data_IF_201135074994
#
_entry.id   IF_201135074994
#
_cell.length_a   1.000
_cell.length_b   1.000
_cell.length_c   1.000
_cell.angle_alpha   90.00
_cell.angle_beta   90.00
_cell.angle_gamma   90.00
#
_symmetry.space_group_name_H-M   'P 1'
#
loop_
_entity.id
_entity.type
_entity.pdbx_description
1 polymer ?
#
# COMPACT_ATOMS: atom_id res chain seq x y z
N UNK A 1 -18.35 -19.41 -5.30
CA UNK A 1 -18.69 -18.78 -6.59
C UNK A 1 -17.65 -17.46 -7.04
N UNK A 2 -16.76 -17.17 -6.57
CA UNK A 2 -15.68 -15.88 -6.63
C UNK A 2 -14.71 -15.58 -7.34
N UNK A 3 -14.07 -16.67 -7.68
CA UNK A 3 -12.47 -17.15 -8.66
C UNK A 3 -12.80 -16.45 -9.70
N UNK A 4 -13.80 -16.97 -10.37
CA UNK A 4 -14.20 -16.95 -11.59
C UNK A 4 -14.20 -15.88 -12.96
N UNK A 5 -14.96 -14.75 -11.66
CA UNK A 5 -14.90 -13.41 -11.66
C UNK A 5 -13.76 -12.61 -12.26
N UNK A 6 -12.52 -12.89 -10.59
CA UNK A 6 -11.72 -12.28 -11.20
C UNK A 6 -10.23 -12.65 -11.98
N UNK A 7 -10.60 -14.06 -12.14
CA UNK A 7 -9.57 -14.49 -13.47
C UNK A 7 -10.22 -13.73 -14.88
N UNK A 8 -11.30 -13.61 -15.22
CA UNK A 8 -11.60 -12.72 -16.52
C UNK A 8 -11.15 -11.05 -16.44
N UNK A 9 -10.96 -10.91 -15.34
CA UNK A 9 -10.48 -9.39 -15.54
C UNK A 9 -9.42 -8.80 -15.13
N UNK A 10 -8.54 -10.29 -14.95
CA UNK A 10 -7.26 -10.11 -14.87
C UNK A 10 -6.86 -10.20 -16.55
N UNK A 11 -7.29 -11.26 -17.04
CA UNK A 11 -7.32 -11.62 -18.65
C UNK A 11 -7.60 -10.20 -19.64
N UNK A 12 -9.09 -9.84 -18.73
CA UNK A 12 -8.98 -8.48 -19.81
C UNK A 12 -8.18 -7.52 -19.77
N UNK A 13 -7.77 -6.89 -18.10
CA UNK A 13 -6.74 -6.06 -18.11
C UNK A 13 -5.44 -6.31 -18.88
N UNK A 14 -4.83 -8.01 -18.92
CA UNK A 14 -3.84 -8.26 -19.38
C UNK A 14 -3.81 -8.02 -21.14
N UNK A 15 -4.83 -8.19 -21.61
CA UNK A 15 -5.19 -7.94 -23.17
C UNK A 15 -5.61 -6.33 -23.42
N UNK A 16 -6.24 -5.72 -22.76
CA UNK A 16 -5.51 -3.79 -22.94
C UNK A 16 -4.25 -3.36 -22.76
N UNK A 17 -3.70 -4.33 -21.54
CA UNK A 17 -2.00 -3.57 -21.71
C UNK A 17 -1.20 -4.40 -23.26
N UNK A 18 -1.88 -5.17 -23.62
CA UNK A 18 -0.79 -5.99 -24.63
C UNK A 18 -1.27 -4.71 -26.03
N UNK A 19 -2.78 -4.76 -26.08
CA UNK A 19 -3.19 -3.76 -27.21
C UNK A 19 -2.49 -2.48 -26.99
N UNK A 20 -2.33 -2.04 -26.04
CA UNK A 20 -1.28 -0.19 -25.66
C UNK A 20 0.03 -0.38 -26.33
N UNK A 21 0.27 -1.55 -25.59
CA UNK A 21 1.79 -2.06 -26.45
C UNK A 21 2.17 -1.72 -27.52
N UNK A 22 0.97 -2.26 -28.15
CA UNK A 22 0.97 -2.44 -30.33
C UNK A 22 0.58 -1.10 -30.45
N UNK A 23 -0.52 -0.08 -29.86
CA UNK A 23 -0.46 1.27 -30.08
C UNK A 23 0.51 2.04 -30.01
N UNK A 24 1.52 1.41 -29.04
CA UNK A 24 2.84 2.53 -28.54
C UNK A 24 4.02 2.09 -28.96
N UNK A 25 3.99 1.17 -30.06
CA UNK A 25 5.06 0.17 -30.54
C UNK A 25 6.24 1.49 -31.00
N UNK A 26 6.14 2.68 -31.37
CA UNK A 26 7.55 3.43 -31.64
C UNK A 26 7.81 4.23 -30.92
N UNK A 27 7.37 4.00 -29.81
CA UNK A 27 7.80 5.07 -28.16
C UNK A 27 8.51 3.82 -27.48
N UNK A 28 9.64 3.70 -26.80
CA UNK A 28 10.30 2.73 -26.65
C UNK A 28 10.09 3.07 -25.06
N UNK A 29 10.32 3.89 -24.31
CA UNK A 29 9.98 4.20 -22.85
C UNK A 29 8.46 4.18 -22.72
N UNK A 30 7.41 3.96 -23.70
CA UNK A 30 6.10 3.97 -23.19
C UNK A 30 5.90 2.62 -23.27
N UNK A 31 6.47 1.74 -24.16
CA UNK A 31 6.01 0.46 -24.22
C UNK A 31 6.87 0.06 -23.22
N UNK A 32 8.16 -0.12 -22.82
CA UNK A 32 8.71 -0.35 -21.50
C UNK A 32 8.13 0.07 -20.01
N UNK A 33 7.61 1.42 -20.13
CA UNK A 33 6.17 1.17 -18.85
C UNK A 33 5.29 0.54 -18.89
N UNK A 34 4.52 0.09 -19.59
CA UNK A 34 3.57 -0.87 -20.07
C UNK A 34 3.94 -2.06 -19.78
N UNK A 35 4.88 -2.60 -19.88
CA UNK A 35 5.65 -4.09 -19.90
C UNK A 35 6.15 -4.05 -18.56
N UNK A 36 6.74 -3.32 -18.08
CA UNK A 36 6.71 -2.94 -16.78
C UNK A 36 5.27 -3.34 -15.60
N UNK A 37 4.74 -2.56 -16.06
CA UNK A 37 3.04 -2.81 -15.49
C UNK A 37 2.41 -4.01 -15.38
N UNK A 38 2.54 -4.67 -16.76
CA UNK A 38 2.12 -5.92 -17.07
C UNK A 38 3.17 -6.91 -16.16
N UNK A 39 4.15 -6.67 -15.59
CA UNK A 39 4.97 -7.73 -15.27
C UNK A 39 4.77 -7.71 -13.87
N UNK A 40 4.39 -6.65 -13.52
CA UNK A 40 3.89 -6.50 -12.03
C UNK A 40 2.47 -6.87 -11.36
N UNK A 41 1.81 -6.94 -12.61
CA UNK A 41 0.38 -7.79 -12.02
C UNK A 41 0.59 -9.24 -12.52
N UNK A 42 1.21 -9.92 -13.38
CA UNK A 42 2.03 -11.27 -13.39
C UNK A 42 2.49 -11.40 -12.04
N UNK A 43 3.20 -11.14 -11.49
CA UNK A 43 3.89 -10.83 -9.53
C UNK A 43 3.06 -11.04 -9.30
N UNK A 44 2.18 -9.92 -9.07
CA UNK A 44 0.86 -10.36 -8.12
C UNK A 44 -0.01 -12.04 -8.34
N UNK A 45 -0.42 -12.26 -9.44
CA UNK A 45 -0.89 -13.22 -10.07
C UNK A 45 -0.07 -14.50 -8.71
N UNK A 46 1.07 -14.67 -9.32
CA UNK A 46 2.16 -15.67 -9.31
C UNK A 46 2.48 -15.96 -7.65
N UNK A 47 2.57 -14.89 -7.20
CA UNK A 47 2.36 -15.10 -5.44
C UNK A 47 0.71 -15.05 -4.72
N UNK A 48 -0.14 -15.56 -5.69
CA UNK A 48 -1.41 -15.73 -5.61
C UNK A 48 -2.01 -14.30 -4.22
N UNK A 49 -1.95 -13.37 -4.50
CA UNK A 49 -2.33 -12.24 -4.08
C UNK A 49 -3.27 -11.56 -5.38
N UNK A 50 -3.88 -12.07 -5.99
CA UNK A 50 -4.58 -11.52 -7.06
C UNK A 50 -6.09 -11.14 -6.21
N UNK A 51 -6.69 -11.72 -5.31
CA UNK A 51 -7.49 -11.11 -4.44
C UNK A 51 -7.44 -9.59 -3.69
N UNK A 52 -6.08 -9.86 -3.10
CA UNK A 52 -6.17 -8.58 -2.28
C UNK A 52 -5.77 -7.27 -3.07
N UNK A 53 -5.18 -7.30 -4.07
CA UNK A 53 -4.96 -6.89 -5.25
C UNK A 53 -5.66 -6.02 -5.79
N UNK A 54 -7.14 -6.57 -6.02
CA UNK A 54 -8.38 -6.26 -6.47
C UNK A 54 -8.80 -5.77 -5.29
N UNK A 55 -9.03 -5.95 -3.80
CA UNK A 55 -9.66 -5.18 -2.94
C UNK A 55 -8.76 -4.19 -2.53
N UNK A 56 -7.74 -3.77 -2.44
CA UNK A 56 -6.58 -2.74 -2.51
C UNK A 56 -7.09 -1.12 -3.92
N UNK A 57 -7.16 -2.29 -4.89
CA UNK A 57 -7.72 -1.11 -6.46
C UNK A 57 -9.21 -0.86 -5.59
N UNK A 58 -10.08 -1.52 -5.34
CA UNK A 58 -11.62 -0.74 -4.88
C UNK A 58 -11.13 0.67 -3.58
N UNK A 59 -10.24 0.70 -3.10
CA UNK A 59 -9.85 1.44 -1.91
C UNK A 59 -8.74 2.07 -2.35
N UNK A 60 -8.27 2.02 -3.36
CA UNK A 60 -6.88 2.90 -3.68
C UNK A 60 -7.28 4.15 -3.80
N UNK A 61 -6.37 5.50 -2.97
CA UNK A 61 -6.63 6.74 -2.33
C UNK A 61 -7.34 7.27 -1.60
N UNK A 62 -8.38 5.96 -1.62
CA UNK A 62 -9.63 6.50 0.05
C UNK A 62 -8.63 6.18 1.42
N UNK A 63 -9.55 7.08 2.86
CA UNK A 63 -8.72 6.11 3.72
C UNK A 63 -9.14 4.92 4.32
N UNK A 64 -9.89 4.36 3.11
CA UNK A 64 -10.37 2.52 3.85
C UNK A 64 -8.83 2.11 3.38
N UNK A 65 -7.84 2.44 2.82
CA UNK A 65 -6.69 1.50 2.15
C UNK A 65 -5.50 1.77 3.23
N UNK A 66 -5.60 2.94 3.97
CA UNK A 66 -4.91 3.41 5.33
C UNK A 66 -4.67 2.34 6.05
N UNK A 67 -3.63 2.10 6.73
CA UNK A 67 -3.56 1.23 7.47
C UNK A 67 -4.18 1.01 8.76
N UNK A 68 -5.25 0.63 8.77
CA UNK A 68 -5.86 0.99 10.02
C UNK A 68 -4.84 0.99 11.26
N UNK A 69 -5.24 2.23 12.30
CA UNK A 69 -4.62 2.07 13.64
C UNK A 69 -4.85 0.60 14.52
N UNK A 70 -4.20 -0.10 15.01
CA UNK A 70 -4.19 -1.33 15.88
C UNK A 70 -4.44 -0.99 17.59
N UNK A 71 -4.03 0.48 18.31
CA UNK A 71 -4.42 1.15 19.04
C UNK A 71 -3.75 2.50 19.46
N UNK A 72 -5.05 3.28 19.78
CA UNK A 72 -5.10 4.67 20.25
C UNK A 72 -3.95 4.85 21.98
N UNK A 73 -3.54 6.27 21.86
CA UNK A 73 -2.82 6.07 22.87
C UNK A 73 -3.01 7.60 23.11
N UNK A 74 -2.96 8.54 24.63
CA UNK A 74 -3.08 9.60 24.63
C UNK A 74 -1.65 10.44 24.81
N UNK A 75 -1.02 9.30 25.58
CA UNK A 75 0.73 9.74 25.32
C UNK A 75 1.88 8.97 24.56
N UNK A 76 2.98 9.45 24.09
CA UNK A 76 3.57 8.52 23.65
C UNK A 76 4.74 7.61 24.92
N UNK A 77 4.57 8.04 26.19
CA UNK A 77 5.06 7.20 27.35
C UNK A 77 3.81 5.91 27.53
N UNK A 78 2.69 6.13 27.40
CA UNK A 78 1.83 4.89 27.26
C UNK A 78 1.77 4.29 25.78
N UNK A 79 2.14 4.83 24.69
CA UNK A 79 2.03 4.00 23.64
C UNK A 79 3.58 2.97 23.76
N UNK A 80 4.55 3.64 24.28
CA UNK A 80 6.16 2.64 24.31
C UNK A 80 6.05 2.04 25.67
N UNK A 81 5.18 1.86 26.42
CA UNK A 81 4.80 1.09 27.75
C UNK A 81 4.07 -0.07 27.00
N UNK A 82 2.95 0.29 26.53
CA UNK A 82 2.28 -0.89 25.81
C UNK A 82 2.91 -1.75 24.76
N UNK A 83 3.86 -1.24 23.75
CA UNK A 83 5.03 -1.33 23.36
C UNK A 83 5.81 -2.62 23.38
N UNK A 84 6.38 -1.84 24.37
CA UNK A 84 7.29 -2.83 25.22
C UNK A 84 7.43 -4.18 26.08
N UNK A 85 5.63 -4.18 26.51
CA UNK A 85 4.83 -5.49 26.61
C UNK A 85 4.16 -6.63 25.55
N UNK A 86 4.35 -6.05 23.95
CA UNK A 86 4.46 -6.99 23.25
C UNK A 86 5.26 -7.81 23.16
N UNK A 87 4.40 -8.92 22.91
CA UNK A 87 5.79 -10.19 22.17
C UNK A 87 6.48 -9.91 20.95
N UNK A 88 5.02 -9.63 20.23
CA UNK A 88 5.35 -9.67 18.91
C UNK A 88 4.67 -8.16 18.54
N UNK A 89 5.01 -7.50 17.92
CA UNK A 89 4.12 -6.47 17.07
C UNK A 89 4.02 -6.86 15.38
N UNK A 90 3.09 -6.81 14.71
CA UNK A 90 3.09 -6.94 13.28
C UNK A 90 3.44 -5.83 13.27
N UNK A 91 4.42 -6.13 11.21
CA UNK A 91 5.20 -5.48 10.24
C UNK A 91 3.78 -4.42 10.14
N UNK A 92 4.88 -3.14 10.31
CA UNK A 92 4.12 -1.94 9.37
C UNK A 92 2.51 -1.71 10.66
N UNK A 93 2.69 -1.81 11.83
CA UNK A 93 1.52 -1.49 12.74
C UNK A 93 2.15 0.19 13.22
N UNK A 94 0.50 0.49 12.41
CA UNK A 94 -0.15 1.74 12.69
C UNK A 94 -0.36 2.37 14.32
N UNK A 95 -0.06 2.96 15.17
CA UNK A 95 -0.94 3.18 15.92
C UNK A 95 -1.19 4.92 16.34
N UNK A 96 -2.14 5.57 16.68
CA UNK A 96 -2.67 6.57 17.53
C UNK A 96 -1.87 6.95 18.45
N UNK A 97 -1.45 8.38 18.08
CA UNK A 97 -0.32 9.04 19.70
C UNK A 97 -0.89 10.19 19.32
N UNK A 98 -2.13 10.91 20.40
CA UNK A 98 -2.32 12.03 20.72
C UNK A 98 -2.99 12.95 19.61
N UNK A 99 -3.90 11.79 18.87
CA UNK A 99 -4.57 12.02 17.78
C UNK A 99 -3.78 11.82 16.45
N UNK A 100 -2.75 11.70 16.49
CA UNK A 100 -1.66 11.57 15.07
C UNK A 100 -1.24 9.98 15.02
N UNK A 101 -1.16 9.57 13.83
CA UNK A 101 -0.85 8.34 13.57
C UNK A 101 0.59 8.08 13.36
N UNK A 102 1.37 7.19 13.45
CA UNK A 102 2.62 6.87 13.28
C UNK A 102 2.84 5.15 13.21
N UNK A 103 3.48 4.73 12.58
CA UNK A 103 4.01 3.66 12.00
C UNK A 103 5.08 3.34 13.15
N UNK A 104 4.99 2.26 13.95
CA UNK A 104 5.85 1.77 14.46
C UNK A 104 6.74 0.75 14.02
N UNK A 105 8.18 0.46 14.37
CA UNK A 105 9.44 -0.34 13.99
C UNK A 105 9.84 -0.08 14.89
N UNK A 106 11.20 -1.37 15.32
CA UNK A 106 11.67 -1.53 15.87
C UNK A 106 13.29 -1.45 15.57
N UNK A 107 14.26 -0.27 15.85
CA UNK A 107 15.45 0.25 15.70
C UNK A 107 16.83 -1.48 16.22
N UNK A 108 17.69 -1.80 15.49
CA UNK A 108 18.20 -2.95 15.72
C UNK A 108 19.02 -2.82 17.14
N UNK A 109 19.18 -2.07 17.85
CA UNK A 109 19.13 -1.85 19.32
C UNK A 109 18.06 -2.22 19.95
N UNK A 110 17.30 -2.53 19.94
CA UNK A 110 15.53 -2.73 20.17
C UNK A 110 14.91 -1.63 20.46
N UNK A 111 15.29 -0.43 20.23
CA UNK A 111 14.12 0.66 20.98
C UNK A 111 13.23 1.25 20.26
N UNK A 112 11.86 1.19 20.35
CA UNK A 112 10.91 1.72 19.20
C UNK A 112 10.79 2.97 19.27
N UNK A 113 10.92 2.76 17.97
CA UNK A 113 10.75 4.49 17.11
C UNK A 113 9.09 4.65 16.16
N UNK A 114 8.86 5.43 16.73
CA UNK A 114 7.35 6.20 16.17
C UNK A 114 7.79 6.81 14.89
N UNK A 115 7.63 6.86 13.33
CA UNK A 115 7.68 7.41 12.55
C UNK A 115 6.06 7.65 12.22
N UNK A 116 6.33 9.41 12.11
CA UNK A 116 4.93 10.10 11.67
C UNK A 116 4.37 9.20 10.76
N UNK A 117 2.93 9.18 10.47
CA UNK A 117 2.35 8.62 9.36
C UNK A 117 1.24 9.96 8.72
N UNK A 118 2.10 10.73 7.26
CA UNK A 118 1.31 12.34 7.31
C UNK A 118 -0.17 11.97 7.38
N UNK A 119 -1.02 12.83 6.86
CA UNK A 119 -2.33 12.29 6.75
C UNK A 119 -2.30 12.55 5.00
N UNK A 120 -3.76 12.61 4.66
CA UNK A 120 -4.41 12.55 3.13
C UNK A 120 -4.00 13.76 2.91
N UNK A 121 -4.69 15.07 3.33
CA UNK A 121 -4.41 16.19 3.20
C UNK A 121 -2.87 16.67 2.82
N UNK A 122 -2.47 16.71 3.53
CA UNK A 122 -0.86 16.53 3.24
C UNK A 122 -0.02 15.77 2.40
N UNK A 123 -0.20 14.38 2.12
CA UNK A 123 0.06 13.44 0.81
C UNK A 123 -0.35 14.46 -0.29
N UNK A 124 -1.47 14.92 -0.55
CA UNK A 124 -2.77 15.71 -1.63
C UNK A 124 -1.68 16.84 -1.72
N UNK A 125 -1.54 17.59 -0.91
CA UNK A 125 -0.46 18.94 -1.09
C UNK A 125 0.58 18.95 -1.34
N UNK A 126 1.12 17.98 -1.20
CA UNK A 126 2.53 17.57 -1.27
C UNK A 126 2.37 17.42 -2.91
N UNK A 127 1.93 16.54 -4.01
CA UNK A 127 1.37 16.46 -4.96
C UNK A 127 1.14 17.29 -5.80
N UNK A 128 0.19 18.21 -5.56
CA UNK A 128 -0.09 19.50 -5.75
C UNK A 128 1.13 20.60 -5.51
N UNK A 129 2.24 20.32 -4.79
CA UNK A 129 3.37 21.05 -5.13
C UNK A 129 4.50 20.83 -6.06
N UNK A 130 4.47 19.37 -6.40
CA UNK A 130 5.34 18.93 -7.81
C UNK A 130 5.02 19.66 -8.63
N UNK A 131 3.92 20.11 -9.01
CA UNK A 131 3.22 20.78 -10.22
C UNK A 131 3.93 22.62 -10.64
#
# INVERSE_FOLDING_TARGET
>A
MYAGSMDSKLEDLMNSLGTLDEQHAHEPETVATIKTAALALHFVQHIGRMKDFWEYVRVFNTEEAWPKPLRSFGTRDEALAWLRAQVAVPYEAVIVIAGTRHNVTRMRDGEWVFIRFPSIEELDAMENSEE
#
